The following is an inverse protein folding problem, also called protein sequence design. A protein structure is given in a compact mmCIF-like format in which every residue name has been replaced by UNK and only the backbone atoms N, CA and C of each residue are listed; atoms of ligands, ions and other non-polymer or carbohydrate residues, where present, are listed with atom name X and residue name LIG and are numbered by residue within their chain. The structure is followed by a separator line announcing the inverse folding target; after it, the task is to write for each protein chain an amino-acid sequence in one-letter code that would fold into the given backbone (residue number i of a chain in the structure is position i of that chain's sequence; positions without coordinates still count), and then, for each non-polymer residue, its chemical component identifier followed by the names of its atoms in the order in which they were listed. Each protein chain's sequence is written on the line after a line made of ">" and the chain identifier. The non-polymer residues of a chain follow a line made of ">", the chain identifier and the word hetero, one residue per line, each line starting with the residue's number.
data_IF_776051173604
#
_entry.id   IF_776051173604
#
_cell.length_a   1.000
_cell.length_b   1.000
_cell.length_c   1.000
_cell.angle_alpha   90.00
_cell.angle_beta   90.00
_cell.angle_gamma   90.00
#
_symmetry.space_group_name_H-M   'P 1'
#
loop_
_entity.id
_entity.type
_entity.pdbx_description
1 polymer ?
#
# COMPACT_ATOMS: atom_id res chain seq x y z
N UNK A 1 5.28 -24.49 -19.84
CA UNK A 1 6.06 -23.35 -19.25
C UNK A 1 5.01 -23.30 -17.70
N UNK A 2 6.52 -23.60 -17.07
CA UNK A 2 5.46 -23.37 -15.63
C UNK A 2 5.45 -21.37 -15.46
N UNK A 3 4.27 -21.53 -14.97
CA UNK A 3 3.47 -20.51 -15.03
C UNK A 3 4.23 -19.60 -13.15
N UNK A 4 4.56 -18.03 -13.55
CA UNK A 4 5.38 -17.28 -12.73
C UNK A 4 3.84 -16.88 -11.46
N UNK A 5 3.25 -17.91 -10.79
CA UNK A 5 2.33 -17.85 -9.62
C UNK A 5 3.04 -18.95 -8.38
N UNK A 6 4.19 -18.15 -7.79
CA UNK A 6 4.97 -18.26 -6.71
C UNK A 6 5.69 -17.51 -6.12
N UNK A 7 5.25 -16.75 -4.84
CA UNK A 7 3.95 -17.26 -4.08
C UNK A 7 4.06 -16.45 -2.31
N UNK A 8 3.60 -15.73 -1.52
CA UNK A 8 3.11 -15.75 -0.31
C UNK A 8 1.75 -16.07 0.23
N UNK A 9 1.02 -16.96 0.55
CA UNK A 9 0.82 -17.24 1.72
C UNK A 9 0.43 -16.13 2.62
N UNK A 10 -1.47 -16.46 3.68
CA UNK A 10 -1.92 -17.31 3.62
C UNK A 10 -3.41 -16.62 3.91
N UNK A 11 -4.47 -17.33 4.30
CA UNK A 11 -5.50 -17.47 5.14
C UNK A 11 -7.09 -17.61 4.89
N UNK A 12 -7.70 -18.98 4.54
CA UNK A 12 -8.51 -19.27 5.51
C UNK A 12 -8.56 -20.95 5.39
N UNK A 13 -8.54 -21.40 6.64
CA UNK A 13 -8.38 -22.93 6.81
C UNK A 13 -7.98 -24.28 5.61
N UNK A 14 -7.14 -23.47 5.40
CA UNK A 14 -5.88 -24.49 4.06
C UNK A 14 -6.15 -24.00 2.90
N UNK A 15 -6.86 -22.57 2.70
CA UNK A 15 -6.88 -22.80 1.32
C UNK A 15 -5.88 -21.81 0.77
N UNK A 16 -5.36 -21.85 0.13
CA UNK A 16 -4.67 -21.34 -1.15
C UNK A 16 -5.20 -20.29 -1.81
N UNK A 17 -4.53 -18.85 -1.68
CA UNK A 17 -5.41 -17.74 -1.95
C UNK A 17 -4.02 -16.76 -2.85
N UNK A 18 -4.34 -16.84 -4.40
CA UNK A 18 -3.61 -15.86 -5.30
C UNK A 18 -3.51 -14.41 -4.15
N UNK A 19 -2.54 -13.67 -4.64
CA UNK A 19 -1.60 -12.54 -4.76
C UNK A 19 -3.03 -11.46 -5.04
N UNK A 20 -3.33 -11.81 -6.47
CA UNK A 20 -4.71 -10.93 -7.17
C UNK A 20 -5.46 -11.34 -6.77
N UNK A 21 -6.27 -12.60 -6.06
CA UNK A 21 -7.39 -12.43 -5.54
C UNK A 21 -7.80 -12.08 -4.46
N UNK A 22 -6.29 -11.60 -3.32
CA UNK A 22 -6.10 -11.43 -2.28
C UNK A 22 -6.19 -9.79 -2.12
N UNK A 23 -5.93 -9.21 -2.86
CA UNK A 23 -6.25 -7.68 -3.48
C UNK A 23 -7.18 -7.61 -3.88
N UNK A 24 -7.90 -8.00 -4.91
CA UNK A 24 -9.74 -7.53 -5.13
C UNK A 24 -10.48 -8.16 -3.94
N UNK A 25 -9.70 -9.18 -3.07
CA UNK A 25 -10.86 -8.81 -1.70
C UNK A 25 -10.64 -7.93 -0.95
N UNK A 26 -9.47 -7.29 -0.79
CA UNK A 26 -9.14 -5.97 -0.12
C UNK A 26 -9.33 -4.76 -0.51
N UNK A 27 -9.46 -4.69 -1.85
CA UNK A 27 -9.36 -3.22 -3.30
C UNK A 27 -10.24 -4.01 -4.25
N UNK A 28 -11.61 -3.99 -4.12
CA UNK A 28 -12.53 -4.20 -4.92
C UNK A 28 -13.00 -3.67 -6.03
N UNK A 29 -12.41 -2.44 -6.63
CA UNK A 29 -12.51 -2.05 -7.63
C UNK A 29 -11.85 -2.04 -8.68
N UNK A 30 -10.32 -2.64 -7.83
CA UNK A 30 -9.02 -3.24 -8.35
C UNK A 30 -8.96 -4.02 -9.49
N UNK A 31 -10.31 -4.82 -9.10
CA UNK A 31 -10.85 -5.79 -10.74
C UNK A 31 -10.66 -5.22 -12.13
N UNK A 32 -10.95 -3.86 -12.19
CA UNK A 32 -10.79 -3.46 -13.59
C UNK A 32 -10.51 -1.93 -13.67
N UNK A 33 -9.86 -1.47 -14.33
CA UNK A 33 -9.58 0.19 -14.49
C UNK A 33 -9.85 0.94 -15.84
N UNK A 34 -11.20 0.38 -15.93
CA UNK A 34 -12.53 0.52 -17.46
C UNK A 34 -12.83 2.07 -16.84
N UNK A 35 -12.59 3.13 -17.83
CA UNK A 35 -12.74 4.61 -17.57
C UNK A 35 -12.40 5.17 -16.81
N UNK A 36 -10.69 4.37 -16.03
CA UNK A 36 -10.28 5.14 -14.48
C UNK A 36 -8.98 6.06 -15.84
N UNK A 37 -8.36 7.28 -15.03
CA UNK A 37 -7.12 7.58 -15.72
C UNK A 37 -5.69 6.51 -15.88
N UNK A 38 -5.03 7.27 -16.88
CA UNK A 38 -3.87 6.37 -17.08
C UNK A 38 -3.20 5.31 -16.08
N UNK A 39 -3.00 6.11 -14.71
CA UNK A 39 -2.03 5.78 -13.50
C UNK A 39 -2.96 4.57 -13.14
N UNK A 40 -4.26 4.21 -13.40
CA UNK A 40 -4.98 3.13 -12.44
C UNK A 40 -4.06 2.02 -13.14
N UNK A 41 -4.21 1.22 -11.79
CA UNK A 41 -3.67 -0.16 -11.99
C UNK A 41 -4.90 -1.47 -11.04
N UNK A 42 -4.72 -2.34 -12.09
CA UNK A 42 -5.64 -3.79 -11.49
C UNK A 42 -4.61 -4.70 -10.51
N UNK A 43 -5.61 -5.12 -9.76
CA UNK A 43 -4.64 -5.80 -8.80
C UNK A 43 -3.86 -7.42 -9.83
N UNK A 44 -4.04 -7.39 -10.64
CA UNK A 44 -3.32 -8.40 -11.52
C UNK A 44 -1.78 -7.67 -11.97
N UNK A 45 -2.00 -6.27 -12.02
CA UNK A 45 -1.16 -5.19 -12.70
C UNK A 45 0.22 -4.90 -11.38
N UNK A 46 -0.66 -4.87 -10.53
CA UNK A 46 0.02 -4.46 -9.13
C UNK A 46 0.34 -5.65 -8.39
N UNK A 47 0.31 -7.01 -8.24
CA UNK A 47 0.57 -8.13 -7.59
C UNK A 47 1.80 -8.46 -8.01
N UNK A 48 2.51 -8.32 -8.75
CA UNK A 48 3.94 -8.54 -8.71
C UNK A 48 4.92 -7.91 -8.31
N UNK A 49 4.67 -6.07 -8.44
CA UNK A 49 5.33 -5.44 -7.50
C UNK A 49 5.09 -5.40 -5.95
N UNK A 50 3.61 -5.89 -5.71
CA UNK A 50 3.24 -5.79 -4.00
C UNK A 50 3.87 -6.70 -3.15
N UNK A 51 4.17 -7.96 -4.38
CA UNK A 51 4.97 -9.39 -3.55
C UNK A 51 6.17 -9.07 -3.52
N UNK A 52 7.22 -8.41 -4.08
CA UNK A 52 8.45 -8.19 -4.26
C UNK A 52 8.79 -6.88 -3.17
N UNK A 53 7.88 -5.93 -3.04
CA UNK A 53 8.01 -4.55 -1.84
C UNK A 53 7.95 -5.28 -0.43
N UNK A 54 7.35 -6.29 -0.21
CA UNK A 54 6.66 -6.48 1.12
C UNK A 54 6.76 -8.27 1.73
N UNK A 55 7.79 -9.10 0.76
CA UNK A 55 8.44 -10.31 1.20
C UNK A 55 9.04 -10.86 1.74
N UNK A 56 9.65 -9.20 2.90
CA UNK A 56 10.36 -9.33 4.10
C UNK A 56 9.29 -9.05 5.28
N UNK A 57 7.84 -9.09 5.49
CA UNK A 57 7.13 -7.93 6.19
C UNK A 57 6.49 -9.29 6.51
N UNK A 58 5.69 -9.35 7.82
CA UNK A 58 4.66 -10.33 8.57
C UNK A 58 3.48 -9.65 8.02
N UNK A 59 2.08 -10.94 7.79
CA UNK A 59 0.94 -10.57 7.50
C UNK A 59 -0.26 -10.05 8.50
N UNK A 60 0.22 -9.36 9.34
CA UNK A 60 -0.04 -8.20 9.58
C UNK A 60 0.27 -6.37 9.71
N UNK A 61 1.65 -6.72 9.06
CA UNK A 61 2.26 -6.22 8.41
C UNK A 61 1.98 -5.23 7.20
N UNK A 62 1.90 -6.41 6.11
CA UNK A 62 1.26 -6.78 4.85
C UNK A 62 -0.39 -6.37 4.64
N UNK A 63 -0.81 -6.79 5.82
CA UNK A 63 -2.45 -6.34 5.78
C UNK A 63 -2.03 -4.97 6.13
N UNK A 64 -2.10 -4.25 6.94
CA UNK A 64 -1.99 -2.70 7.33
C UNK A 64 -1.43 -2.09 6.27
N UNK A 65 -0.45 -2.20 5.22
CA UNK A 65 0.10 -1.29 4.44
C UNK A 65 -0.77 -1.75 3.37
N UNK A 66 -1.50 -3.06 2.71
CA UNK A 66 -2.33 -3.43 2.02
C UNK A 66 -3.71 -2.31 1.98
N UNK A 67 -4.05 -2.71 3.74
CA UNK A 67 -5.20 -1.62 3.93
C UNK A 67 -5.17 -0.01 3.87
N UNK A 68 -4.23 0.21 4.31
CA UNK A 68 -3.51 2.28 3.84
C UNK A 68 -3.84 2.46 2.23
N UNK A 69 -3.05 1.55 1.59
CA UNK A 69 -3.03 1.85 -0.23
C UNK A 69 -4.34 1.83 -0.35
N UNK A 70 -5.24 0.62 -0.32
CA UNK A 70 -6.72 0.53 -0.54
C UNK A 70 -7.51 2.03 -0.44
N UNK A 71 -7.39 2.33 0.59
CA UNK A 71 -8.07 3.66 0.92
C UNK A 71 -7.31 4.86 0.28
N UNK A 72 -6.08 5.26 0.26
CA UNK A 72 -5.69 6.18 -0.16
C UNK A 72 -5.89 6.23 -1.79
N UNK A 73 -5.44 5.37 -2.42
CA UNK A 73 -5.16 5.13 -3.60
C UNK A 73 -6.76 4.90 -4.24
N UNK A 74 -7.42 5.14 -3.89
CA UNK A 74 -8.83 4.44 -3.92
C UNK A 74 -9.11 2.88 -4.59
N UNK A 75 -8.73 2.21 -4.20
CA UNK A 75 -8.22 0.64 -5.00
C UNK A 75 -7.56 1.07 -6.31
N UNK A 76 -6.28 1.39 -5.75
CA UNK A 76 -5.12 1.25 -7.21
C UNK A 76 -5.32 2.47 -8.38
N UNK A 77 -6.42 3.17 -8.32
CA UNK A 77 -7.15 4.25 -9.31
C UNK A 77 -6.11 5.83 -9.36
N UNK A 78 -5.40 6.10 -8.22
CA UNK A 78 -4.64 7.15 -8.47
C UNK A 78 -3.36 7.04 -7.26
N UNK A 79 -2.29 7.51 -8.40
CA UNK A 79 -0.82 7.46 -7.94
C UNK A 79 -0.53 9.10 -7.32
N UNK A 80 -1.57 9.94 -7.39
CA UNK A 80 -1.27 11.09 -6.81
C UNK A 80 -2.63 11.61 -6.53
N UNK A 81 -2.16 13.12 -5.45
CA UNK A 81 -3.82 13.60 -5.23
C UNK A 81 -4.34 14.44 -6.03
N UNK A 82 -5.51 13.85 -6.96
CA UNK A 82 -6.75 14.24 -7.13
C UNK A 82 -7.53 15.57 -6.67
N UNK A 83 -8.05 15.37 -5.42
CA UNK A 83 -8.90 16.59 -4.81
C UNK A 83 -8.31 16.13 -3.02
N UNK A 84 -7.99 17.69 -2.88
CA UNK A 84 -7.96 18.67 -3.41
C UNK A 84 -6.87 19.22 -4.04
N UNK A 85 -6.04 18.38 -4.76
CA UNK A 85 -5.17 18.96 -5.69
C UNK A 85 -4.07 19.23 -4.61
N UNK A 86 -3.26 18.18 -4.35
CA UNK A 86 -2.06 18.48 -3.43
C UNK A 86 -0.65 18.17 -4.28
N UNK A 87 -0.03 19.40 -4.86
CA UNK A 87 1.62 19.78 -5.24
C UNK A 87 2.60 18.70 -4.74
N UNK A 88 2.78 17.10 -5.40
CA UNK A 88 3.48 16.41 -5.23
C UNK A 88 3.50 15.36 -4.01
N UNK A 89 2.33 15.48 -3.77
CA UNK A 89 1.32 14.73 -2.93
C UNK A 89 0.83 13.03 -3.86
N UNK A 90 1.57 12.08 -3.46
CA UNK A 90 1.29 10.60 -3.92
C UNK A 90 1.63 9.30 -3.79
N UNK A 91 2.16 8.76 -4.78
CA UNK A 91 2.33 7.30 -5.07
C UNK A 91 1.12 6.63 -3.79
N UNK A 92 0.84 4.97 -3.97
CA UNK A 92 -0.01 4.60 -3.41
C UNK A 92 -0.82 4.57 -2.05
N UNK A 93 0.20 5.37 -1.30
CA UNK A 93 -0.37 5.50 -0.09
C UNK A 93 -0.43 7.02 0.30
N UNK A 94 -0.76 8.12 -0.68
CA UNK A 94 -0.29 9.24 -0.76
C UNK A 94 -0.01 9.99 0.41
N UNK A 95 1.56 9.92 -0.11
CA UNK A 95 2.58 10.77 1.08
C UNK A 95 2.53 12.01 0.82
N UNK A 96 2.42 12.59 1.83
CA UNK A 96 2.69 14.61 1.73
C UNK A 96 4.36 14.40 0.58
N UNK A 97 4.63 15.51 0.07
CA UNK A 97 5.40 16.08 -0.97
C UNK A 97 6.69 15.79 -0.30
N UNK A 98 7.06 16.17 0.81
CA UNK A 98 8.67 16.03 1.44
C UNK A 98 8.99 14.61 1.63
N UNK A 99 7.88 13.45 1.84
CA UNK A 99 7.95 12.28 1.80
C UNK A 99 8.45 11.43 0.76
N UNK A 100 7.77 12.35 -0.46
CA UNK A 100 7.78 12.11 -1.77
C UNK A 100 8.93 12.25 -2.34
N UNK A 101 9.42 13.31 -2.40
CA UNK A 101 11.23 13.88 -2.23
C UNK A 101 12.04 12.95 -1.69
N UNK A 102 11.96 12.65 -0.25
CA UNK A 102 12.69 11.89 0.31
C UNK A 102 12.40 10.37 -0.12
N UNK A 103 11.71 9.42 -0.71
CA UNK A 103 11.62 8.26 -1.43
C UNK A 103 12.27 8.47 -2.78
N UNK A 104 12.18 9.17 -3.17
CA UNK A 104 12.79 9.75 -4.96
C UNK A 104 14.52 9.06 -5.14
N UNK A 105 14.85 10.22 -3.85
CA UNK A 105 16.45 10.24 -3.25
C UNK A 105 16.75 8.76 -3.11
N UNK A 106 15.66 7.87 -2.18
CA UNK A 106 16.18 6.45 -1.47
C UNK A 106 16.33 5.88 -2.57
N UNK A 107 15.75 6.24 -3.87
CA UNK A 107 15.86 5.31 -4.83
C UNK A 107 16.54 5.69 -5.79
N UNK A 108 17.89 6.37 -5.54
CA UNK A 108 18.74 7.41 -6.42
C UNK A 108 18.12 7.82 -7.74
N UNK A 109 16.87 9.17 -7.84
CA UNK A 109 16.76 9.58 -8.68
C UNK A 109 16.59 10.85 -8.84
N UNK A 110 16.91 11.37 -9.35
CA UNK A 110 17.72 13.06 -9.21
C UNK A 110 16.34 13.97 -9.41
N UNK A 111 16.34 14.39 -8.15
CA UNK A 111 15.36 15.27 -7.76
C UNK A 111 15.82 16.73 -8.13
N UNK A 112 16.96 17.17 -8.43
CA UNK A 112 17.39 18.52 -8.53
C UNK A 112 16.89 19.55 -9.46
N UNK A 113 16.34 21.04 -8.90
CA UNK A 113 15.77 21.55 -9.95
C UNK A 113 14.60 21.10 -10.45
N UNK A 114 13.82 20.28 -9.74
CA UNK A 114 12.44 20.03 -9.47
C UNK A 114 11.23 20.23 -9.22
N UNK A 115 10.06 20.74 -9.54
CA UNK A 115 9.29 21.26 -8.48
C UNK A 115 8.60 19.75 -7.89
N UNK A 116 7.82 19.91 -7.00
CA UNK A 116 6.64 18.75 -6.14
C UNK A 116 6.54 17.70 -7.28
N UNK A 117 5.38 18.28 -8.46
CA UNK A 117 4.90 17.11 -9.25
C UNK A 117 6.22 16.49 -10.14
N UNK A 118 7.08 17.37 -10.71
CA UNK A 118 7.90 16.67 -11.37
C UNK A 118 8.72 15.22 -10.78
N UNK A 119 9.15 15.68 -9.35
CA UNK A 119 9.56 14.70 -7.93
C UNK A 119 8.68 13.64 -8.21
N UNK A 120 7.34 13.92 -8.47
CA UNK A 120 6.32 12.59 -8.08
C UNK A 120 6.46 11.66 -9.26
N UNK A 121 5.92 12.35 -10.22
CA UNK A 121 6.40 11.98 -11.73
C UNK A 121 7.72 10.67 -11.71
N UNK A 122 8.73 11.01 -10.93
CA UNK A 122 9.70 9.73 -10.94
C UNK A 122 9.46 8.41 -10.25
N UNK A 123 8.77 8.89 -9.31
CA UNK A 123 7.70 7.75 -8.59
C UNK A 123 6.78 7.56 -8.77
N UNK A 124 6.24 7.28 -9.34
CA UNK A 124 4.96 6.86 -10.43
C UNK A 124 4.78 5.31 -10.69
N UNK A 125 5.76 5.10 -11.93
CA UNK A 125 6.04 4.41 -12.17
C UNK A 125 6.34 2.68 -11.32
N UNK A 126 5.52 1.95 -12.17
CA UNK A 126 4.80 0.35 -10.99
C UNK A 126 6.12 0.36 -10.22
N UNK A 127 7.55 -0.15 -10.69
CA UNK A 127 8.33 -0.49 -10.04
C UNK A 127 9.35 0.48 -8.48
N UNK A 128 8.36 1.82 -8.42
CA UNK A 128 8.40 2.76 -7.48
C UNK A 128 7.70 2.71 -6.78
N UNK A 129 5.89 3.11 -7.24
CA UNK A 129 4.92 2.88 -7.24
C UNK A 129 4.40 2.28 -6.11
N UNK A 130 4.33 1.03 -5.64
CA UNK A 130 3.55 -0.13 -4.92
C UNK A 130 5.06 -0.30 -3.80
N UNK A 131 5.88 0.22 -3.99
CA UNK A 131 7.33 -0.03 -2.97
C UNK A 131 7.04 1.51 -2.05
N UNK A 132 6.07 2.49 -2.01
CA UNK A 132 6.15 3.21 -1.31
C UNK A 132 5.73 3.47 0.22
N UNK A 133 4.73 2.51 0.49
CA UNK A 133 4.18 2.31 1.97
C UNK A 133 4.82 1.51 2.66
N UNK A 134 5.40 0.46 1.87
CA UNK A 134 6.62 -0.50 3.14
C UNK A 134 7.96 0.49 2.88
N UNK A 135 8.32 1.18 2.32
CA UNK A 135 9.62 2.73 2.88
C UNK A 135 9.32 3.56 3.66
N UNK A 136 7.68 4.10 3.36
CA UNK A 136 7.21 4.48 4.29
C UNK A 136 6.90 4.10 5.93
N UNK A 137 7.09 2.92 6.02
CA UNK A 137 6.39 1.55 7.07
C UNK A 137 7.66 1.94 7.86
N UNK A 138 8.91 1.54 6.97
CA UNK A 138 10.45 1.50 7.27
C UNK A 138 11.19 2.44 7.80
N UNK A 139 10.96 3.74 7.01
CA UNK A 139 11.82 4.53 7.59
C UNK A 139 11.13 5.62 8.33
N UNK A 140 9.66 5.60 8.44
CA UNK A 140 9.18 6.75 9.01
C UNK A 140 8.41 6.54 10.46
N UNK A 141 8.23 5.07 10.41
CA UNK A 141 7.99 4.29 11.90
C UNK A 141 8.66 4.08 12.46
N UNK A 142 8.71 3.90 13.81
CA UNK A 142 9.81 3.64 14.83
C UNK A 142 9.45 2.15 15.00
N UNK A 143 10.36 1.25 15.18
CA UNK A 143 10.82 0.00 15.49
C UNK A 143 9.69 -0.76 16.47
N UNK A 144 9.02 0.47 17.69
CA UNK A 144 7.90 -0.16 18.12
C UNK A 144 6.77 -0.06 17.79
N UNK A 145 6.20 0.71 16.71
CA UNK A 145 4.76 0.85 16.34
C UNK A 145 5.09 -0.29 14.94
N UNK A 146 6.22 -1.02 14.29
CA UNK A 146 6.61 -2.02 13.68
C UNK A 146 5.94 -3.43 13.86
N UNK A 147 6.43 -3.21 15.46
CA UNK A 147 6.74 -4.75 16.04
C UNK A 147 5.10 -4.72 16.48
N UNK A 148 4.71 -3.50 17.21
CA UNK A 148 3.11 -3.57 17.47
C UNK A 148 2.18 -4.37 16.32
N UNK A 149 2.59 -4.06 14.89
CA UNK A 149 1.83 -4.67 13.96
C UNK A 149 1.73 -5.97 13.54
N UNK A 150 2.82 -6.72 14.26
CA UNK A 150 3.64 -8.03 13.37
C UNK A 150 2.20 -8.94 13.87
N UNK A 151 1.35 -8.66 14.69
CA UNK A 151 0.20 -9.65 15.49
C UNK A 151 -1.12 -9.25 14.14
N UNK A 152 -1.28 -7.93 13.80
CA UNK A 152 -2.31 -7.35 12.88
C UNK A 152 -3.48 -7.07 13.96
N UNK A 153 -3.05 -6.96 15.10
CA UNK A 153 -4.05 -6.14 16.03
C UNK A 153 -4.59 -4.82 15.49
N UNK A 154 -5.66 -4.45 16.09
CA UNK A 154 -6.56 -3.14 15.95
C UNK A 154 -5.35 -2.32 16.80
N UNK A 155 -4.91 -2.24 18.05
CA UNK A 155 -4.06 -1.55 18.50
C UNK A 155 -2.61 -1.44 18.11
N UNK A 156 -2.11 -2.42 16.72
CA UNK A 156 -1.16 -1.99 15.81
C UNK A 156 -1.21 -0.97 14.76
N UNK A 157 -2.73 -1.49 14.48
CA UNK A 157 -3.31 -0.73 13.44
C UNK A 157 -3.05 0.74 13.30
N UNK A 158 -3.64 1.19 14.71
CA UNK A 158 -3.83 2.25 15.34
C UNK A 158 -3.01 3.37 15.60
N UNK A 159 -1.50 2.58 16.27
CA UNK A 159 -0.43 2.80 16.07
C UNK A 159 0.19 3.47 14.95
N UNK A 160 0.12 2.11 13.80
CA UNK A 160 0.49 2.70 12.24
C UNK A 160 -0.19 4.20 11.79
N UNK A 161 -1.88 4.30 12.02
CA UNK A 161 -2.63 5.02 11.46
C UNK A 161 -1.72 6.60 12.24
N UNK A 162 -1.69 6.41 13.26
CA UNK A 162 -0.77 7.24 13.79
C UNK A 162 0.20 7.82 13.64
N UNK A 163 1.20 6.85 13.21
CA UNK A 163 2.46 7.01 12.69
C UNK A 163 2.16 7.99 10.96
N UNK A 164 1.30 7.41 10.08
CA UNK A 164 0.68 7.74 8.87
C UNK A 164 0.31 9.51 9.04
N UNK A 165 -0.07 9.67 10.42
CA UNK A 165 -0.58 11.04 10.62
C UNK A 165 -2.13 11.15 10.11
N UNK A 166 -2.96 10.03 10.25
CA UNK A 166 -4.58 9.82 10.11
C UNK A 166 -4.99 9.02 11.34
N UNK A 167 -6.65 9.26 11.41
CA UNK A 167 -7.12 8.55 12.30
C UNK A 167 -7.56 7.47 12.01
N UNK A 168 -6.71 5.97 12.42
CA UNK A 168 -7.33 4.93 12.43
C UNK A 168 -8.04 4.77 12.51
N UNK A 169 -9.60 5.18 13.39
CA UNK A 169 -10.65 4.92 13.45
C UNK A 169 -11.76 4.95 12.92
N UNK A 170 -11.43 6.23 11.92
CA UNK A 170 -11.91 6.57 11.00
C UNK A 170 -12.57 5.16 9.96
N UNK A 171 -13.79 5.10 9.70
CA UNK A 171 -14.87 4.40 9.30
C UNK A 171 -14.55 3.50 7.48
N UNK A 172 -14.07 4.04 6.92
CA UNK A 172 -13.21 3.74 5.28
C UNK A 172 -12.26 3.43 5.87
N UNK A 173 -11.12 3.63 6.71
CA UNK A 173 -9.96 3.01 7.20
C UNK A 173 -10.67 1.66 7.84
N UNK A 174 -11.34 1.72 8.70
CA UNK A 174 -11.68 0.52 9.34
C UNK A 174 -12.52 -0.75 8.53
N UNK A 175 -12.79 -0.28 7.57
CA UNK A 175 -13.47 -1.09 6.24
C UNK A 175 -12.45 -1.35 5.27
N UNK A 176 -11.30 -1.35 4.79
CA UNK A 176 -10.08 -1.31 4.39
C UNK A 176 -9.24 -2.44 5.37
N UNK A 177 -9.15 -2.23 6.46
CA UNK A 177 -8.72 -3.12 7.95
C UNK A 177 -9.18 -4.52 7.41
N UNK A 178 -10.38 -4.09 7.64
CA UNK A 178 -11.24 -4.93 8.07
C UNK A 178 -11.46 -6.58 7.25
N UNK A 179 -11.17 -5.89 6.00
CA UNK A 179 -11.26 -6.82 4.60
C UNK A 179 -9.62 -7.29 4.73
N UNK A 180 -8.84 -6.68 4.72
CA UNK A 180 -7.56 -7.17 5.18
C UNK A 180 -7.14 -8.04 6.12
N UNK A 181 -7.62 -7.96 7.15
CA UNK A 181 -7.46 -9.16 8.15
C UNK A 181 -8.59 -10.30 8.35
N UNK A 182 -9.43 -10.34 7.38
CA UNK A 182 -10.17 -11.13 6.88
C UNK A 182 -9.62 -12.10 5.65
N UNK A 183 -8.91 -11.19 4.64
CA UNK A 183 -8.27 -12.49 3.99
C UNK A 183 -6.79 -12.59 4.50
N UNK A 184 -5.88 -12.19 5.85
CA UNK A 184 -5.17 -13.09 6.22
C UNK A 184 -5.41 -13.82 7.11
N UNK A 185 -6.97 -13.79 7.59
CA UNK A 185 -7.22 -14.59 8.67
C UNK A 185 -6.67 -14.29 10.07
N UNK A 186 -6.55 -12.68 10.09
CA UNK A 186 -6.45 -12.05 11.63
C UNK A 186 -7.06 -11.68 12.61
N UNK A 187 -8.66 -11.88 12.37
CA UNK A 187 -9.92 -11.59 13.16
C UNK A 187 -9.75 -12.53 13.97
N UNK A 188 -9.63 -12.28 15.13
CA UNK A 188 -9.85 -12.75 16.57
C UNK A 188 -8.65 -12.55 17.11
N UNK A 189 -7.84 -11.74 16.88
CA UNK A 189 -6.11 -11.71 17.71
C UNK A 189 -6.29 -10.07 18.77
#
# INVERSE_FOLDING_TARGET
>A
MPSPNTGLLVARGGKVVTAQAALEAIMPKSTSCDGQLPECRTAAQAAPFLIKAMENFSLGQIAAMLALIGLESEDMRYKHNISPGRPGQGTSNMMMADFTKEYAISKKLDVDGKDPNEILALVTPDEFNFGSAPWFFTQKCTKEVQDKLLGGTQEGWLAYMTCVGVDGNNESRMAYWTRAQQVFGLNGL
#
